data_IF_281341672098
#
_entry.id   IF_281341672098
#
_cell.length_a   1.000
_cell.length_b   1.000
_cell.length_c   1.000
_cell.angle_alpha   90.00
_cell.angle_beta   90.00
_cell.angle_gamma   90.00
#
_symmetry.space_group_name_H-M   'P 1'
#
loop_
_entity.id
_entity.type
_entity.pdbx_description
1 polymer ?
#
# COMPACT_ATOMS: atom_id res chain seq x y z
N UNK A 1 5.90 39.95 -32.88
CA UNK A 1 7.02 40.69 -31.70
C UNK A 1 5.91 41.07 -30.83
N UNK A 2 5.93 40.03 -29.22
CA UNK A 2 4.63 40.26 -28.40
C UNK A 2 5.48 41.70 -27.91
N UNK A 3 5.04 42.49 -27.34
CA UNK A 3 5.51 44.27 -26.72
C UNK A 3 5.75 43.37 -25.03
N UNK A 4 6.49 44.29 -24.21
CA UNK A 4 6.92 43.89 -23.23
C UNK A 4 5.69 43.94 -22.04
N UNK A 5 4.93 44.10 -22.28
CA UNK A 5 3.66 44.75 -21.18
C UNK A 5 3.06 43.49 -21.67
N UNK A 6 2.48 43.17 -22.70
CA UNK A 6 2.40 41.71 -23.15
C UNK A 6 2.90 40.23 -22.57
N UNK A 7 3.69 40.64 -22.47
CA UNK A 7 5.00 39.44 -22.35
C UNK A 7 4.75 39.55 -20.59
N UNK A 8 4.73 40.63 -19.73
CA UNK A 8 4.72 40.93 -18.24
C UNK A 8 2.89 40.47 -18.06
N UNK A 9 1.74 40.86 -18.76
CA UNK A 9 0.64 40.30 -18.75
C UNK A 9 0.01 38.95 -18.54
N UNK A 10 1.02 38.26 -19.79
CA UNK A 10 0.98 37.27 -19.88
C UNK A 10 1.74 36.18 -18.80
N UNK A 11 2.70 36.51 -18.43
CA UNK A 11 3.62 35.95 -16.81
C UNK A 11 2.67 36.04 -15.75
N UNK A 12 2.02 36.72 -15.67
CA UNK A 12 1.27 37.58 -14.00
C UNK A 12 0.16 36.64 -14.31
N UNK A 13 -0.53 36.15 -15.55
CA UNK A 13 -1.80 35.25 -15.68
C UNK A 13 -1.10 33.99 -15.46
N UNK A 14 -0.10 33.65 -16.34
CA UNK A 14 0.28 32.35 -16.15
C UNK A 14 0.78 31.69 -15.05
N UNK A 15 1.23 32.58 -13.77
CA UNK A 15 1.98 32.77 -12.29
C UNK A 15 0.38 32.36 -11.95
N UNK A 16 -1.24 32.98 -12.16
CA UNK A 16 -1.70 32.46 -11.05
C UNK A 16 -2.30 32.06 -11.48
N UNK A 17 -2.62 31.33 -12.75
CA UNK A 17 -3.53 29.78 -12.84
C UNK A 17 -2.41 29.07 -12.75
N UNK A 18 -1.18 28.95 -12.48
CA UNK A 18 -0.28 28.08 -11.73
C UNK A 18 -0.44 27.16 -10.21
N UNK A 19 -0.81 28.88 -9.32
CA UNK A 19 -1.00 29.45 -8.12
C UNK A 19 -2.41 28.28 -7.80
N UNK A 20 -3.12 28.66 -8.85
CA UNK A 20 -4.74 28.53 -8.35
C UNK A 20 -4.84 26.59 -8.97
N UNK A 21 -4.13 26.18 -9.81
CA UNK A 21 -3.82 25.01 -9.86
C UNK A 21 -3.66 24.34 -8.89
N UNK A 22 -2.52 24.93 -8.45
CA UNK A 22 -2.01 24.09 -7.10
C UNK A 22 -2.83 23.93 -5.88
N UNK A 23 -3.28 25.28 -5.61
CA UNK A 23 -4.04 25.35 -4.54
C UNK A 23 -5.51 24.46 -4.79
N UNK A 24 -5.99 24.21 -5.74
CA UNK A 24 -7.43 23.47 -5.86
C UNK A 24 -6.72 22.22 -5.89
N UNK A 25 -5.48 21.60 -5.94
CA UNK A 25 -5.01 20.18 -6.47
C UNK A 25 -4.80 19.46 -4.89
N UNK A 26 -4.28 20.52 -4.04
CA UNK A 26 -3.91 20.83 -2.72
C UNK A 26 -5.31 20.64 -1.46
N UNK A 27 -6.27 21.95 -1.99
CA UNK A 27 -7.55 21.95 -0.85
C UNK A 27 -8.00 20.57 -1.49
N UNK A 28 -8.38 20.24 -2.53
CA UNK A 28 -9.35 18.96 -3.03
C UNK A 28 -8.56 17.72 -3.06
N UNK A 29 -8.29 17.15 -2.49
CA UNK A 29 -7.73 15.82 -3.08
C UNK A 29 -9.31 14.84 -3.00
N UNK A 30 -8.66 14.03 -3.91
CA UNK A 30 -9.75 12.69 -4.07
C UNK A 30 -10.12 12.35 -2.85
N UNK A 31 -10.90 11.51 -2.49
CA UNK A 31 -11.42 10.63 -0.82
C UNK A 31 -10.19 9.67 -1.17
N UNK A 32 -9.39 9.21 -0.35
CA UNK A 32 -9.02 7.58 -0.14
C UNK A 32 -10.02 6.62 -0.50
N UNK A 33 -9.94 5.79 -1.09
CA UNK A 33 -10.62 4.25 -1.55
C UNK A 33 -10.71 3.89 0.02
N UNK A 34 -11.77 3.20 0.10
CA UNK A 34 -12.48 3.02 1.35
C UNK A 34 -11.41 1.76 1.62
N UNK A 35 -11.00 1.06 0.26
CA UNK A 35 -10.08 0.10 0.92
C UNK A 35 -8.63 -0.03 0.22
N UNK A 36 -7.50 -0.41 1.13
CA UNK A 36 -6.27 0.09 1.48
C UNK A 36 -5.43 -0.98 0.05
N UNK A 37 -5.90 0.10 -1.44
CA UNK A 37 -4.88 -0.54 -2.98
C UNK A 37 -3.47 -0.94 -2.17
N UNK A 38 -2.86 -0.09 -1.32
CA UNK A 38 -1.12 -1.01 -1.07
C UNK A 38 -1.08 -0.45 0.58
N UNK A 39 -0.44 -1.44 1.21
CA UNK A 39 -0.13 -1.09 2.76
C UNK A 39 1.28 -1.04 2.91
N UNK A 40 2.30 -0.64 3.60
CA UNK A 40 3.50 -0.84 4.38
C UNK A 40 3.50 -1.37 5.56
N UNK A 41 3.87 -2.40 5.83
CA UNK A 41 4.42 -3.09 6.79
C UNK A 41 5.49 -2.63 7.59
N UNK A 42 5.79 -1.80 8.60
CA UNK A 42 6.88 -1.22 8.93
C UNK A 42 7.22 -2.52 10.06
N UNK A 43 8.50 -2.53 9.89
CA UNK A 43 9.34 -4.27 10.65
C UNK A 43 10.69 -3.90 10.62
N UNK A 44 11.42 -3.68 11.57
CA UNK A 44 12.79 -3.98 11.71
C UNK A 44 13.94 -4.31 10.94
N UNK A 45 13.94 -5.55 9.78
CA UNK A 45 14.16 -5.88 8.91
C UNK A 45 14.12 -5.18 7.62
N UNK A 46 13.45 -4.13 7.45
CA UNK A 46 12.87 -3.44 6.50
C UNK A 46 11.58 -3.24 6.05
N UNK A 47 11.32 -1.70 5.24
CA UNK A 47 9.45 -1.81 5.26
C UNK A 47 9.02 -2.62 3.86
N UNK A 48 8.07 -3.56 3.91
CA UNK A 48 7.19 -4.38 3.42
C UNK A 48 6.04 -3.77 2.43
N UNK A 49 6.25 -3.33 1.10
CA UNK A 49 4.96 -3.09 0.56
C UNK A 49 4.31 -4.24 -0.19
N UNK A 50 3.08 -4.33 0.41
CA UNK A 50 2.27 -5.33 0.10
C UNK A 50 1.00 -4.20 -0.70
N UNK A 51 0.43 -5.12 -2.04
CA UNK A 51 -0.72 -4.42 -2.78
C UNK A 51 -2.00 -5.46 -2.77
N UNK A 52 -3.24 -5.22 -2.14
CA UNK A 52 -4.31 -6.33 -2.74
C UNK A 52 -4.52 -6.34 -4.00
N UNK A 53 -4.80 -5.44 -5.06
CA UNK A 53 -4.93 -5.58 -6.12
C UNK A 53 -3.87 -6.36 -6.74
N UNK A 54 -2.16 -6.25 -6.60
CA UNK A 54 -1.57 -7.24 -7.06
C UNK A 54 -1.79 -8.83 -6.56
N UNK A 55 -2.55 -9.19 -5.65
CA UNK A 55 -2.85 -10.50 -5.34
C UNK A 55 -3.79 -11.05 -5.74
N UNK A 56 -5.26 -9.78 -6.11
CA UNK A 56 -6.57 -10.05 -6.39
C UNK A 56 -6.11 -10.82 -7.78
N UNK A 57 -5.23 -10.20 -8.27
CA UNK A 57 -4.59 -10.16 -9.97
C UNK A 57 -4.48 -12.00 -10.15
N UNK A 58 -4.10 -12.25 -9.15
CA UNK A 58 -3.97 -14.26 -9.32
C UNK A 58 -5.24 -14.99 -8.65
N UNK A 59 -6.34 -14.39 -8.54
CA UNK A 59 -7.14 -15.27 -8.27
C UNK A 59 -7.96 -15.47 -6.11
N UNK A 60 -6.85 -14.72 -5.79
CA UNK A 60 -6.83 -15.20 -4.08
C UNK A 60 -7.65 -14.86 -3.65
N UNK A 61 -8.48 -15.54 -2.98
CA UNK A 61 -9.62 -14.76 -1.99
C UNK A 61 -9.06 -14.34 -0.92
N UNK A 62 -10.46 -13.58 -0.38
CA UNK A 62 -10.30 -12.46 0.45
C UNK A 62 -10.23 -14.00 2.17
N UNK A 63 -10.49 -14.85 2.09
CA UNK A 63 -10.32 -15.69 3.29
C UNK A 63 -9.08 -16.57 2.80
N UNK A 64 -8.01 -16.19 1.96
CA UNK A 64 -6.74 -17.53 2.56
C UNK A 64 -5.87 -16.06 3.20
N UNK A 65 -5.64 -14.74 3.32
CA UNK A 65 -5.18 -14.20 4.14
C UNK A 65 -5.95 -13.58 5.28
N UNK A 66 -7.16 -13.33 5.01
CA UNK A 66 -7.96 -13.03 6.43
C UNK A 66 -9.45 -14.02 6.29
N UNK A 67 -8.56 -15.07 6.67
CA UNK A 67 -8.58 -16.47 7.83
C UNK A 67 -9.72 -16.55 8.66
N UNK A 68 -10.06 -15.15 9.15
CA UNK A 68 -11.15 -15.01 10.06
C UNK A 68 -12.26 -14.02 10.14
N UNK A 69 -12.62 -13.53 8.81
CA UNK A 69 -13.19 -12.49 8.32
C UNK A 69 -14.66 -13.63 8.94
N UNK A 70 -15.48 -12.25 10.24
CA UNK A 70 -16.50 -12.97 10.29
C UNK A 70 -17.60 -11.27 10.29
N UNK A 71 -19.02 -11.67 9.91
CA UNK A 71 -19.76 -10.45 9.46
C UNK A 71 -19.30 -9.24 8.34
N UNK A 72 -18.33 -9.41 7.64
CA UNK A 72 -17.89 -8.34 7.36
C UNK A 72 -16.62 -7.20 8.32
N UNK A 73 -16.51 -7.77 9.46
CA UNK A 73 -15.05 -7.12 9.93
C UNK A 73 -13.89 -7.82 9.39
N UNK A 74 -12.88 -6.89 9.49
CA UNK A 74 -11.80 -7.37 9.17
C UNK A 74 -10.57 -7.11 9.65
N UNK A 75 -10.18 -7.72 10.69
CA UNK A 75 -8.98 -7.71 11.75
C UNK A 75 -8.05 -7.90 11.27
N UNK A 76 -7.18 -6.89 11.31
CA UNK A 76 -5.23 -6.62 11.11
C UNK A 76 -5.11 -8.18 12.40
N UNK A 77 -4.09 -8.38 10.81
CA UNK A 77 -3.22 -9.68 11.65
C UNK A 77 -2.62 -9.07 13.04
N UNK A 78 -2.25 -7.83 13.91
CA UNK A 78 -1.84 -7.74 15.01
C UNK A 78 -2.55 -8.28 16.21
N UNK A 79 -3.81 -8.28 15.85
CA UNK A 79 -4.50 -7.97 16.76
C UNK A 79 -5.29 -9.53 17.44
N UNK A 80 -4.50 -10.68 16.82
CA UNK A 80 -4.22 -12.10 17.70
C UNK A 80 -2.44 -12.29 17.37
N UNK A 81 -1.86 -12.32 16.00
CA UNK A 81 -0.79 -12.68 15.89
C UNK A 81 0.07 -11.66 16.98
N UNK A 82 0.40 -11.95 18.14
CA UNK A 82 1.37 -10.81 18.64
C UNK A 82 3.12 -11.17 18.23
N UNK A 83 3.83 -10.19 18.90
CA UNK A 83 5.20 -10.43 17.98
C UNK A 83 6.02 -11.95 18.61
N UNK A 84 5.16 -12.53 20.09
CA UNK A 84 5.64 -13.96 20.05
C UNK A 84 3.96 -14.48 20.23
N UNK A 85 4.64 -15.87 20.06
CA UNK A 85 3.74 -17.17 19.77
C UNK A 85 4.29 -18.48 20.41
N UNK A 86 2.93 -19.24 20.20
CA UNK A 86 3.35 -21.14 20.10
C UNK A 86 2.70 -21.72 19.12
N UNK A 87 2.79 -23.00 19.19
CA UNK A 87 2.43 -23.85 18.60
C UNK A 87 1.30 -23.46 17.50
N UNK A 88 0.10 -23.42 18.64
CA UNK A 88 -1.49 -22.45 17.96
C UNK A 88 -1.64 -21.52 17.49
N UNK A 89 -0.93 -21.03 17.90
CA UNK A 89 -1.04 -18.82 17.48
C UNK A 89 0.47 -18.43 17.35
N UNK A 90 0.94 -18.83 15.90
CA UNK A 90 2.27 -18.44 16.00
C UNK A 90 2.43 -17.11 15.71
N UNK A 91 3.96 -16.44 15.92
CA UNK A 91 3.95 -14.99 16.60
C UNK A 91 4.10 -14.47 14.83
N UNK A 92 3.57 -13.01 15.31
CA UNK A 92 3.52 -12.80 13.61
C UNK A 92 4.31 -12.32 12.47
N UNK A 93 5.56 -12.51 12.73
CA UNK A 93 6.77 -12.54 12.06
C UNK A 93 6.67 -14.08 11.39
N UNK A 94 6.12 -14.83 12.08
CA UNK A 94 6.16 -16.49 11.11
C UNK A 94 4.34 -16.65 10.79
N UNK A 95 3.75 -16.08 11.35
CA UNK A 95 2.60 -15.76 10.38
C UNK A 95 3.06 -15.18 9.18
N UNK A 96 3.66 -13.90 9.02
CA UNK A 96 3.62 -13.58 7.30
C UNK A 96 4.46 -14.37 7.05
N UNK A 97 5.18 -15.15 7.54
CA UNK A 97 6.66 -15.22 6.59
C UNK A 97 5.90 -16.81 5.85
N UNK A 98 5.14 -17.49 7.00
CA UNK A 98 4.68 -18.81 6.33
C UNK A 98 3.16 -18.00 5.17
N UNK A 99 2.10 -17.39 5.63
CA UNK A 99 1.60 -16.90 4.57
C UNK A 99 1.68 -16.41 2.72
N UNK A 100 2.81 -15.59 3.56
CA UNK A 100 3.64 -14.82 2.05
C UNK A 100 3.95 -15.90 1.76
N UNK A 101 5.59 -15.91 1.98
CA UNK A 101 6.68 -17.40 1.69
C UNK A 101 6.15 -18.61 0.86
N UNK A 102 5.18 -18.83 1.66
CA UNK A 102 4.63 -20.59 1.47
C UNK A 102 3.85 -19.72 0.34
N UNK A 103 2.98 -19.41 0.13
CA UNK A 103 1.65 -19.11 -1.19
C UNK A 103 3.22 -18.82 -2.08
N UNK A 104 3.72 -17.93 -2.33
CA UNK A 104 5.20 -17.47 -3.39
C UNK A 104 5.60 -18.65 -3.77
N UNK A 105 6.24 -19.61 -3.09
CA UNK A 105 6.73 -20.42 -3.11
C UNK A 105 6.16 -21.87 -4.40
N UNK A 106 4.47 -21.77 -3.55
CA UNK A 106 3.78 -23.32 -4.10
C UNK A 106 3.64 -22.63 -4.93
N UNK A 107 3.48 -21.22 -5.70
CA UNK A 107 3.34 -20.88 -7.09
C UNK A 107 4.28 -20.55 -7.40
N UNK A 108 5.25 -20.85 -6.86
CA UNK A 108 6.45 -20.32 -8.06
C UNK A 108 6.92 -18.55 -8.58
N UNK A 109 5.66 -18.17 -7.78
CA UNK A 109 5.39 -16.63 -8.12
C UNK A 109 5.78 -15.78 -6.97
N UNK A 110 6.19 -14.65 -6.96
CA UNK A 110 6.39 -13.55 -6.13
C UNK A 110 7.61 -13.90 -5.04
N UNK A 111 8.22 -12.60 -4.78
CA UNK A 111 9.69 -12.94 -3.64
C UNK A 111 9.48 -13.67 -2.73
N UNK A 112 10.47 -14.35 -2.44
CA UNK A 112 11.07 -15.50 -1.42
C UNK A 112 12.21 -15.33 -0.68
N UNK A 113 13.16 -14.34 -1.65
CA UNK A 113 14.10 -14.04 -0.82
C UNK A 113 14.00 -12.70 0.37
N UNK A 114 14.70 -12.76 0.97
CA UNK A 114 14.46 -11.72 2.51
C UNK A 114 14.25 -10.01 1.76
N UNK A 115 15.40 -9.77 1.14
CA UNK A 115 15.55 -8.99 0.30
C UNK A 115 14.69 -8.18 -0.51
N UNK A 116 13.86 -9.23 -1.40
CA UNK A 116 12.73 -8.71 -2.06
C UNK A 116 11.73 -8.54 -1.66
N UNK A 117 11.28 -8.46 -0.75
CA UNK A 117 10.27 -8.02 0.22
C UNK A 117 11.06 -7.24 0.79
N UNK A 118 11.83 -7.02 2.03
CA UNK A 118 12.33 -6.13 3.10
C UNK A 118 13.21 -5.39 1.98
N UNK A 119 12.96 -4.49 0.96
CA UNK A 119 13.23 -3.51 0.15
C UNK A 119 13.68 -2.11 0.36
N UNK A 120 13.22 -1.80 1.77
CA UNK A 120 12.72 -0.35 1.81
C UNK A 120 13.26 0.19 3.20
#
# INVERSE_FOLDING_TARGET
MTSKKELKFASILAIVLFITGITCYAAFPPPSPDEPVRLMFQNAAGKVLFTHAGHQDYDVSCLDCHHNIEDDEIYNCSECHEATGDESMPGRTDAFHAQCTGCHQDLGAGPVECNSCHAL
#
